data_IF_338254586809
#
_entry.id   IF_338254586809
#
_cell.length_a   1.000
_cell.length_b   1.000
_cell.length_c   1.000
_cell.angle_alpha   90.00
_cell.angle_beta   90.00
_cell.angle_gamma   90.00
#
_symmetry.space_group_name_H-M   'P 1'
#
loop_
_entity.id
_entity.type
_entity.pdbx_description
1 polymer ?
#
# COMPACT_ATOMS: atom_id res chain seq x y z
N UNK A 1 -4.61 -6.58 -79.18
CA UNK A 1 -3.66 -6.48 -77.72
C UNK A 1 -4.49 -5.21 -76.21
N UNK A 2 -4.57 -4.67 -76.46
CA UNK A 2 -5.33 -3.75 -75.48
C UNK A 2 -6.40 -4.26 -74.22
N UNK A 3 -7.26 -5.01 -75.37
CA UNK A 3 -8.17 -5.58 -74.03
C UNK A 3 -7.43 -6.83 -73.42
N UNK A 4 -6.53 -7.84 -74.17
CA UNK A 4 -5.68 -8.97 -73.11
C UNK A 4 -4.58 -8.17 -71.97
N UNK A 5 -4.31 -7.41 -72.25
CA UNK A 5 -3.69 -6.37 -71.32
C UNK A 5 -4.35 -5.82 -70.22
N UNK A 6 -5.65 -5.61 -70.60
CA UNK A 6 -6.55 -5.02 -69.42
C UNK A 6 -6.70 -6.07 -68.36
N UNK A 7 -7.63 -7.10 -68.88
CA UNK A 7 -7.81 -8.49 -68.49
C UNK A 7 -6.50 -8.98 -67.24
N UNK A 8 -5.35 -8.78 -68.09
CA UNK A 8 -4.21 -9.39 -67.31
C UNK A 8 -4.11 -8.50 -65.80
N UNK A 9 -4.22 -7.41 -66.16
CA UNK A 9 -3.85 -6.36 -65.24
C UNK A 9 -5.13 -6.40 -64.13
N UNK A 10 -6.17 -6.66 -64.07
CA UNK A 10 -7.68 -6.77 -63.84
C UNK A 10 -7.27 -7.77 -62.61
N UNK A 11 -6.63 -9.24 -63.21
CA UNK A 11 -6.66 -10.07 -62.62
C UNK A 11 -5.09 -10.58 -61.79
N UNK A 12 -3.70 -9.19 -61.95
CA UNK A 12 -2.99 -9.59 -61.39
C UNK A 12 -3.18 -7.94 -59.96
N UNK A 13 -4.17 -6.78 -59.95
CA UNK A 13 -4.66 -6.41 -58.81
C UNK A 13 -5.40 -7.52 -58.30
N UNK A 14 -6.38 -8.22 -58.44
CA UNK A 14 -7.45 -9.08 -57.60
C UNK A 14 -6.48 -9.86 -56.61
N UNK A 15 -5.37 -10.75 -57.36
CA UNK A 15 -4.52 -11.29 -56.73
C UNK A 15 -3.45 -10.54 -55.62
N UNK A 16 -3.20 -9.59 -56.05
CA UNK A 16 -2.11 -8.67 -55.14
C UNK A 16 -2.99 -8.21 -53.69
N UNK A 17 -4.38 -8.18 -53.94
CA UNK A 17 -5.24 -7.61 -53.48
C UNK A 17 -5.43 -8.62 -52.01
N UNK A 18 -5.75 -10.41 -53.10
CA UNK A 18 -5.74 -11.36 -52.19
C UNK A 18 -4.78 -11.60 -51.10
N UNK A 19 -3.48 -11.47 -51.80
CA UNK A 19 -2.13 -11.78 -50.76
C UNK A 19 -2.33 -10.73 -50.28
N UNK A 20 -2.28 -8.94 -50.46
CA UNK A 20 -1.99 -8.44 -49.07
C UNK A 20 -3.21 -9.20 -48.18
N UNK A 21 -4.65 -9.41 -48.61
CA UNK A 21 -5.38 -9.47 -47.15
C UNK A 21 -4.54 -10.76 -46.03
N UNK A 22 -4.14 -12.15 -47.14
CA UNK A 22 -3.95 -12.92 -46.36
C UNK A 22 -2.41 -12.68 -45.36
N UNK A 23 -1.67 -11.86 -46.01
CA UNK A 23 -0.35 -11.09 -44.98
C UNK A 23 -0.78 -10.68 -44.03
N UNK A 24 -1.91 -9.84 -44.22
CA UNK A 24 -2.81 -8.87 -43.11
C UNK A 24 -3.11 -9.79 -41.88
N UNK A 25 -4.09 -10.94 -42.17
CA UNK A 25 -4.55 -11.72 -41.18
C UNK A 25 -3.39 -12.45 -40.58
N UNK A 26 -2.48 -13.08 -41.18
CA UNK A 26 -1.35 -13.77 -40.72
C UNK A 26 -0.44 -12.38 -39.37
N UNK A 27 -0.64 -11.32 -39.83
CA UNK A 27 0.40 -10.72 -39.05
C UNK A 27 -0.64 -10.22 -38.03
N UNK A 28 -2.29 -10.28 -37.50
CA UNK A 28 -3.03 -10.12 -36.79
C UNK A 28 -3.27 -11.17 -36.13
N UNK A 29 -2.85 -12.74 -36.47
CA UNK A 29 -2.97 -13.41 -35.79
C UNK A 29 -1.46 -14.13 -35.46
N UNK A 30 -0.63 -13.49 -35.75
CA UNK A 30 0.97 -13.42 -35.10
C UNK A 30 0.89 -12.51 -33.82
N UNK A 31 0.11 -11.27 -34.11
CA UNK A 31 0.02 -10.13 -32.87
C UNK A 31 -0.90 -10.51 -31.89
N UNK A 32 -2.21 -11.06 -32.31
CA UNK A 32 -2.74 -11.75 -31.22
C UNK A 32 -2.00 -12.96 -30.38
N UNK A 33 -1.26 -13.68 -31.25
CA UNK A 33 -0.76 -14.92 -30.28
C UNK A 33 0.12 -14.03 -29.65
N UNK A 34 0.98 -13.16 -29.82
CA UNK A 34 1.49 -12.43 -28.84
C UNK A 34 1.28 -11.56 -27.69
N UNK A 35 0.16 -10.52 -27.76
CA UNK A 35 -0.66 -10.68 -26.70
C UNK A 35 -0.98 -11.37 -25.98
N UNK A 36 -1.47 -12.57 -25.82
CA UNK A 36 -2.03 -13.97 -25.38
C UNK A 36 -0.84 -14.16 -24.35
N UNK A 37 0.44 -14.31 -25.12
CA UNK A 37 1.58 -14.82 -24.61
C UNK A 37 2.20 -13.87 -23.78
N UNK A 38 2.07 -12.33 -23.66
CA UNK A 38 2.45 -11.15 -22.86
C UNK A 38 1.51 -11.28 -21.92
N UNK A 39 0.59 -11.70 -21.83
CA UNK A 39 -0.81 -11.57 -20.89
C UNK A 39 -0.40 -12.58 -19.77
N UNK A 40 -0.37 -14.08 -20.28
CA UNK A 40 0.04 -14.74 -19.37
C UNK A 40 0.97 -14.89 -18.68
N UNK A 41 2.09 -14.36 -19.28
CA UNK A 41 3.48 -13.96 -18.62
C UNK A 41 2.95 -12.69 -17.57
N UNK A 42 2.61 -11.83 -17.64
CA UNK A 42 2.05 -10.39 -16.72
C UNK A 42 1.35 -11.40 -15.91
N UNK A 43 0.19 -12.10 -15.90
CA UNK A 43 -0.28 -12.93 -15.15
C UNK A 43 0.35 -13.75 -14.37
N UNK A 44 1.49 -14.55 -15.06
CA UNK A 44 2.57 -15.47 -14.12
C UNK A 44 3.29 -14.64 -13.02
N UNK A 45 4.29 -13.61 -13.73
CA UNK A 45 4.61 -12.52 -12.79
C UNK A 45 3.89 -11.85 -11.61
N UNK A 46 2.73 -11.48 -11.69
CA UNK A 46 1.89 -10.87 -10.86
C UNK A 46 1.39 -11.92 -9.79
N UNK A 47 1.34 -13.11 -10.03
CA UNK A 47 1.74 -14.42 -8.88
C UNK A 47 2.53 -14.73 -8.55
N UNK A 48 3.62 -14.39 -9.11
CA UNK A 48 5.14 -14.34 -8.49
C UNK A 48 5.37 -13.37 -7.22
N UNK A 49 5.28 -12.16 -8.05
CA UNK A 49 5.03 -10.74 -6.66
C UNK A 49 3.90 -10.70 -5.73
N UNK A 50 3.29 -11.32 -5.88
CA UNK A 50 1.96 -11.80 -4.88
C UNK A 50 2.50 -12.76 -3.86
N UNK A 51 2.98 -13.98 -4.36
CA UNK A 51 3.52 -15.10 -3.35
C UNK A 51 4.98 -14.71 -2.69
N UNK A 52 6.02 -13.59 -2.92
CA UNK A 52 6.73 -12.86 -2.37
C UNK A 52 6.57 -12.33 -0.82
N UNK A 53 5.57 -11.57 -1.59
CA UNK A 53 4.91 -10.37 -0.82
C UNK A 53 3.98 -11.41 0.37
N UNK A 54 3.49 -12.30 -0.45
CA UNK A 54 2.75 -13.10 1.24
C UNK A 54 3.93 -14.34 1.77
N UNK A 55 4.60 -14.31 1.36
CA UNK A 55 6.52 -15.16 2.10
C UNK A 55 6.60 -13.99 3.22
N UNK A 56 7.33 -13.06 2.87
CA UNK A 56 7.59 -11.80 3.76
C UNK A 56 6.22 -11.33 4.72
N UNK A 57 5.48 -11.54 4.32
CA UNK A 57 4.72 -10.96 5.57
C UNK A 57 4.41 -12.15 6.27
N UNK A 58 4.32 -13.55 6.00
CA UNK A 58 4.02 -14.28 6.87
C UNK A 58 5.39 -14.55 7.89
N UNK A 59 7.15 -14.72 7.11
CA UNK A 59 8.04 -14.29 7.84
C UNK A 59 8.21 -13.40 8.92
N UNK A 60 7.69 -11.84 8.73
CA UNK A 60 7.54 -10.92 9.42
C UNK A 60 6.49 -11.10 10.48
N UNK A 61 5.44 -12.03 10.21
CA UNK A 61 4.38 -11.93 11.21
C UNK A 61 4.90 -13.10 12.13
N UNK A 62 5.44 -13.92 11.95
CA UNK A 62 6.31 -14.95 12.62
C UNK A 62 7.50 -14.55 13.67
N UNK A 63 8.29 -13.39 13.11
CA UNK A 63 9.41 -13.04 13.71
C UNK A 63 8.66 -12.10 15.14
N UNK A 64 7.52 -11.57 14.44
CA UNK A 64 7.04 -10.52 15.77
C UNK A 64 6.15 -11.24 16.89
N UNK A 65 5.21 -12.75 16.31
CA UNK A 65 4.88 -13.70 17.60
C UNK A 65 6.41 -13.90 18.34
N UNK A 66 7.52 -14.62 17.35
CA UNK A 66 8.46 -14.80 18.47
C UNK A 66 9.16 -13.50 19.43
N UNK A 67 9.60 -12.33 18.47
CA UNK A 67 9.77 -11.34 19.56
C UNK A 67 9.06 -11.27 20.80
N UNK A 68 7.29 -11.44 20.48
CA UNK A 68 6.42 -10.68 21.55
C UNK A 68 6.24 -12.11 22.46
N UNK A 69 6.63 -12.98 22.67
CA UNK A 69 6.81 -14.31 23.37
C UNK A 69 8.38 -14.40 24.11
N UNK A 70 9.66 -13.84 23.47
CA UNK A 70 10.28 -13.99 23.77
C UNK A 70 10.28 -12.25 24.66
N UNK A 71 10.11 -10.99 24.85
CA UNK A 71 9.42 -10.37 25.63
C UNK A 71 8.59 -10.64 26.82
N UNK A 72 7.72 -11.42 27.25
CA UNK A 72 6.82 -11.95 27.88
C UNK A 72 7.54 -13.10 28.63
N UNK A 73 8.44 -13.92 27.89
CA UNK A 73 9.58 -14.79 28.96
C UNK A 73 10.25 -14.54 29.52
N UNK A 74 10.73 -13.12 29.16
CA UNK A 74 11.86 -11.88 29.78
C UNK A 74 11.26 -11.32 30.66
N UNK A 75 9.99 -11.10 30.80
CA UNK A 75 8.94 -9.96 31.70
C UNK A 75 8.67 -11.31 32.95
N UNK A 76 8.60 -12.83 32.77
CA UNK A 76 8.37 -13.53 33.49
C UNK A 76 9.07 -14.00 34.34
N UNK A 77 10.49 -13.57 33.67
CA UNK A 77 12.03 -14.08 34.59
C UNK A 77 12.32 -13.07 35.58
N UNK A 78 11.76 -11.69 34.80
CA UNK A 78 12.18 -10.24 35.54
C UNK A 78 11.30 -10.31 36.59
N UNK A 79 11.35 -9.56 37.71
CA UNK A 79 10.34 -9.76 39.08
C UNK A 79 9.28 -8.45 37.73
N UNK A 80 8.19 -8.61 37.93
CA UNK A 80 6.61 -7.72 36.98
C UNK A 80 7.20 -6.26 36.91
N UNK A 81 7.53 -6.15 35.91
CA UNK A 81 7.95 -4.98 35.73
C UNK A 81 7.86 -3.55 36.18
N UNK A 82 8.93 -3.50 37.19
CA UNK A 82 9.07 -2.67 38.44
C UNK A 82 8.43 -1.43 37.37
N UNK A 83 7.76 -0.67 37.81
CA UNK A 83 7.31 0.50 37.21
C UNK A 83 9.08 1.28 37.12
N UNK A 84 8.65 1.72 36.00
CA UNK A 84 10.05 2.47 35.49
C UNK A 84 10.41 3.72 36.86
N UNK A 85 11.54 3.35 37.55
CA UNK A 85 11.52 4.37 38.79
C UNK A 85 11.44 5.70 38.20
N UNK A 86 10.09 6.27 38.52
CA UNK A 86 9.66 7.69 37.88
C UNK A 86 11.20 8.48 38.24
N UNK A 87 11.94 8.86 36.94
CA UNK A 87 12.92 9.53 37.37
C UNK A 87 12.68 11.03 37.62
N UNK A 88 11.39 11.25 37.49
CA UNK A 88 11.07 12.08 37.95
C UNK A 88 9.66 12.17 38.59
N UNK A 89 9.22 12.66 40.00
CA UNK A 89 7.73 12.57 40.54
C UNK A 89 6.60 13.28 39.49
N UNK A 90 7.01 13.38 38.21
CA UNK A 90 5.54 13.99 37.48
C UNK A 90 4.29 13.00 37.64
N UNK A 91 3.28 14.13 38.05
CA UNK A 91 2.06 13.27 37.93
C UNK A 91 1.23 13.62 36.34
N UNK A 92 0.76 12.86 35.91
CA UNK A 92 -0.45 13.31 34.74
C UNK A 92 -0.80 14.47 35.08
N UNK A 93 -1.38 15.77 34.73
CA UNK A 93 -2.28 16.52 34.93
C UNK A 93 -3.78 16.35 33.47
N UNK A 94 -3.58 15.90 32.60
CA UNK A 94 -4.80 15.07 31.71
C UNK A 94 -4.16 14.24 30.87
N UNK A 95 -5.47 13.79 29.85
CA UNK A 95 -5.01 12.84 28.72
C UNK A 95 -5.13 13.83 27.49
N UNK A 96 -4.83 13.08 26.31
CA UNK A 96 -5.30 13.28 25.14
C UNK A 96 -5.66 12.91 24.58
N UNK A 97 -7.51 13.03 23.79
CA UNK A 97 -7.90 12.48 22.88
C UNK A 97 -8.39 12.42 21.47
N UNK A 98 -7.74 11.90 21.16
CA UNK A 98 -7.22 11.93 19.17
C UNK A 98 -7.77 10.53 18.44
N UNK A 99 -7.96 10.77 17.09
CA UNK A 99 -8.20 9.42 16.31
C UNK A 99 -7.37 8.51 16.35
N UNK A 100 -5.91 8.27 16.60
CA UNK A 100 -5.19 8.13 16.83
C UNK A 100 -5.03 7.15 17.50
N UNK A 101 -4.90 5.65 17.28
CA UNK A 101 -5.01 4.84 17.88
C UNK A 101 -3.80 3.62 18.57
N UNK A 102 -2.85 3.80 17.47
CA UNK A 102 -1.46 3.35 17.63
C UNK A 102 -0.58 4.26 16.87
N UNK A 103 0.57 4.35 17.66
CA UNK A 103 2.19 5.23 17.34
C UNK A 103 2.45 5.10 16.05
N UNK A 104 1.50 4.38 14.94
CA UNK A 104 2.15 4.34 13.56
C UNK A 104 1.07 5.33 12.74
N UNK A 105 -0.36 5.59 13.41
CA UNK A 105 -1.15 6.20 13.17
C UNK A 105 -1.08 7.90 13.25
N UNK A 106 -0.47 8.41 13.90
CA UNK A 106 0.38 9.91 14.17
C UNK A 106 0.91 10.26 12.66
N UNK A 107 0.36 11.17 12.43
CA UNK A 107 1.21 12.22 11.57
C UNK A 107 2.03 12.40 11.53
N UNK A 108 3.68 12.22 10.59
CA UNK A 108 4.63 13.01 11.22
C UNK A 108 4.55 14.55 11.17
N UNK A 109 3.70 14.93 10.50
CA UNK A 109 3.86 16.35 10.18
C UNK A 109 2.03 16.35 10.52
N UNK A 110 1.84 16.71 12.20
CA UNK A 110 -0.03 17.54 12.46
C UNK A 110 -0.69 18.56 11.48
N UNK A 111 0.68 19.44 11.74
CA UNK A 111 -0.08 20.56 11.18
C UNK A 111 -0.20 20.73 9.88
N UNK A 112 -0.37 19.55 8.89
CA UNK A 112 -0.23 19.15 7.21
C UNK A 112 -2.30 18.82 7.06
N UNK A 113 -2.57 17.59 8.43
CA UNK A 113 -3.64 17.04 8.56
C UNK A 113 -4.53 17.93 9.28
N UNK A 114 -5.67 18.88 8.57
CA UNK A 114 -6.94 18.66 9.49
C UNK A 114 -7.77 17.58 9.97
N UNK A 115 -7.71 16.52 10.01
CA UNK A 115 -7.98 15.78 10.37
C UNK A 115 -7.83 14.98 11.72
N UNK A 116 -6.58 15.89 12.14
CA UNK A 116 -5.41 15.61 13.07
C UNK A 116 -5.97 16.33 14.93
N UNK A 117 -6.98 16.70 14.89
CA UNK A 117 -7.32 17.69 15.69
C UNK A 117 -7.38 16.66 17.03
N UNK A 118 -6.95 16.78 18.33
CA UNK A 118 -7.06 16.37 19.26
C UNK A 118 -7.77 17.33 20.69
N UNK A 119 -8.13 16.78 21.68
CA UNK A 119 -9.00 17.36 22.60
C UNK A 119 -8.18 16.73 23.33
N UNK A 120 -7.71 18.06 24.57
CA UNK A 120 -6.77 17.77 25.93
C UNK A 120 -7.77 17.55 27.19
N UNK A 121 -8.38 16.34 27.79
CA UNK A 121 -9.14 16.40 28.88
C UNK A 121 -8.38 16.76 30.10
N UNK A 122 -8.32 17.42 30.91
CA UNK A 122 -7.60 18.18 32.42
C UNK A 122 -8.34 17.14 33.26
N UNK A 123 -7.56 16.73 34.06
CA UNK A 123 -7.83 16.30 35.49
C UNK A 123 -8.32 17.78 36.24
N UNK A 124 -9.69 17.97 36.63
CA UNK A 124 -9.95 19.26 37.63
C UNK A 124 -9.16 18.91 39.21
N UNK A 125 -9.27 17.41 40.02
CA UNK A 125 -8.84 17.39 40.90
C UNK A 125 -7.12 17.67 40.92
N UNK A 126 -6.32 17.69 40.11
CA UNK A 126 -5.14 18.28 39.94
C UNK A 126 -4.57 19.89 38.93
N UNK A 127 -5.85 19.92 38.35
CA UNK A 127 -5.49 21.51 37.49
C UNK A 127 -6.48 21.96 37.63
N UNK A 128 -6.49 23.30 38.90
CA UNK A 128 -7.89 24.59 39.02
C UNK A 128 -8.25 24.95 37.67
N UNK A 129 -9.02 25.10 37.70
CA UNK A 129 -10.13 25.80 36.56
C UNK A 129 -9.04 27.52 36.30
N UNK A 130 -8.72 28.27 37.78
CA UNK A 130 -7.97 29.79 37.20
C UNK A 130 -6.49 29.14 36.77
N UNK A 131 -6.14 27.75 36.71
CA UNK A 131 -4.97 27.46 35.97
C UNK A 131 -5.33 27.96 34.08
N UNK A 132 -6.65 27.58 33.85
CA UNK A 132 -7.07 27.65 32.35
C UNK A 132 -7.16 29.21 32.37
N UNK A 133 -6.45 30.29 33.34
CA UNK A 133 -7.52 31.65 32.50
C UNK A 133 -6.73 32.18 31.24
N UNK A 134 -6.88 33.02 30.72
CA UNK A 134 -6.34 33.47 29.43
C UNK A 134 -6.04 32.53 28.38
N UNK A 135 -5.97 31.24 28.43
CA UNK A 135 -5.78 30.22 27.32
C UNK A 135 -6.45 30.51 26.26
N UNK A 136 -7.97 30.78 26.24
CA UNK A 136 -8.52 30.39 25.39
C UNK A 136 -8.65 32.06 24.52
N UNK A 137 -7.73 32.92 25.07
CA UNK A 137 -7.09 34.54 24.24
C UNK A 137 -5.77 34.21 23.58
N UNK A 138 -5.30 33.29 23.41
CA UNK A 138 -4.14 32.72 22.50
C UNK A 138 -4.65 32.20 21.25
#
# INVERSE_FOLDING_TARGET
MARSQSLAAALAATAAIVLSSLLYKRKCDRLDARVRELEAYLAAAAEKAAAERRGRVRAQQSLRVALSEQERRSDEAAPAKAPAPASYPMAPIGAVQSCFSTRNDTPRQPLVVPLARATVALDLARVPVGALEGVASY
#
